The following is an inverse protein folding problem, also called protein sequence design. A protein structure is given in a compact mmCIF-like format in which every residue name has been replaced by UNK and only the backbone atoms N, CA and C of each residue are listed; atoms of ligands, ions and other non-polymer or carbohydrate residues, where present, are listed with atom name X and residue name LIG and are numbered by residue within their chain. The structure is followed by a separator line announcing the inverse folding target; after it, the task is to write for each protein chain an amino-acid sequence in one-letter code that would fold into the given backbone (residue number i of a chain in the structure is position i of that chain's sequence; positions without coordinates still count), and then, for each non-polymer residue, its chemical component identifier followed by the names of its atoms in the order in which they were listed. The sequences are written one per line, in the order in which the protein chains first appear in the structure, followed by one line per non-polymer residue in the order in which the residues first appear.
data_IF_719468765990
#
_entry.id   IF_719468765990
#
_cell.length_a   1.000
_cell.length_b   1.000
_cell.length_c   1.000
_cell.angle_alpha   90.00
_cell.angle_beta   90.00
_cell.angle_gamma   90.00
#
_symmetry.space_group_name_H-M   'P 1'
#
loop_
_entity.id
_entity.type
_entity.pdbx_description
1 polymer ?
#
# COMPACT_ATOMS: atom_id res chain seq x y z
N UNK A 1 -30.24 -25.84 -8.78
CA UNK A 1 -28.63 -24.58 -8.22
C UNK A 1 -29.07 -23.99 -6.62
N UNK A 2 -29.89 -24.89 -6.01
CA UNK A 2 -29.87 -24.31 -4.60
C UNK A 2 -28.83 -25.35 -3.82
N UNK A 3 -28.21 -26.25 -3.98
CA UNK A 3 -27.53 -26.75 -3.09
C UNK A 3 -25.72 -26.42 -3.30
N UNK A 4 -25.60 -25.53 -3.74
CA UNK A 4 -24.42 -24.43 -4.09
C UNK A 4 -24.83 -23.44 -3.36
N UNK A 5 -25.99 -23.12 -2.19
CA UNK A 5 -26.40 -21.95 -1.45
C UNK A 5 -25.84 -22.40 -0.08
N UNK A 6 -26.51 -23.88 0.30
CA UNK A 6 -26.14 -24.25 1.22
C UNK A 6 -24.62 -24.60 1.32
N UNK A 7 -23.97 -25.17 0.72
CA UNK A 7 -22.68 -25.53 0.80
C UNK A 7 -21.70 -23.90 1.50
N UNK A 8 -21.84 -22.87 0.54
CA UNK A 8 -21.62 -22.22 0.92
C UNK A 8 -21.83 -20.74 2.39
N UNK A 9 -22.73 -21.31 2.77
CA UNK A 9 -23.50 -20.96 4.14
C UNK A 9 -22.80 -21.67 5.18
N UNK A 10 -22.98 -23.10 5.11
CA UNK A 10 -22.27 -23.60 6.14
C UNK A 10 -20.95 -23.32 6.66
N UNK A 11 -20.07 -23.37 4.99
CA UNK A 11 -18.70 -22.61 5.06
C UNK A 11 -18.67 -21.31 6.02
N UNK A 12 -19.67 -20.71 5.55
CA UNK A 12 -19.37 -19.14 6.51
C UNK A 12 -19.76 -19.40 8.13
N UNK A 13 -20.86 -20.46 8.39
CA UNK A 13 -20.99 -20.78 9.83
C UNK A 13 -19.67 -21.76 10.42
N UNK A 14 -19.09 -22.43 9.72
CA UNK A 14 -18.08 -22.82 10.58
C UNK A 14 -16.31 -21.86 10.60
N UNK A 15 -16.28 -20.90 9.92
CA UNK A 15 -15.34 -19.71 10.06
C UNK A 15 -15.22 -18.94 11.18
N UNK A 16 -16.96 -18.74 11.62
CA UNK A 16 -17.41 -18.08 12.64
C UNK A 16 -17.14 -18.63 13.76
N UNK A 17 -17.39 -20.26 13.78
CA UNK A 17 -17.23 -21.00 15.19
C UNK A 17 -15.80 -21.32 15.52
N UNK A 18 -14.92 -20.97 14.75
CA UNK A 18 -13.17 -20.99 14.58
C UNK A 18 -12.88 -19.94 15.35
N UNK A 19 -13.29 -18.33 14.75
CA UNK A 19 -12.96 -17.25 15.52
C UNK A 19 -13.45 -17.45 16.94
N UNK A 20 -14.67 -17.57 17.36
CA UNK A 20 -15.04 -18.47 18.39
C UNK A 20 -14.35 -18.72 19.79
N UNK A 21 -13.62 -19.92 19.43
CA UNK A 21 -12.70 -21.05 19.66
C UNK A 21 -11.63 -19.85 20.21
N UNK A 22 -10.63 -19.33 19.50
CA UNK A 22 -9.87 -18.70 19.36
C UNK A 22 -9.65 -17.90 20.64
N UNK A 23 -10.73 -17.05 20.82
CA UNK A 23 -11.45 -16.35 21.99
C UNK A 23 -11.06 -16.41 23.31
N UNK A 24 -11.70 -17.86 23.52
CA UNK A 24 -11.71 -18.24 24.85
C UNK A 24 -11.21 -19.12 25.15
N UNK A 25 -9.60 -19.03 24.21
CA UNK A 25 -8.48 -20.18 24.91
C UNK A 25 -7.02 -19.14 25.36
N UNK A 26 -7.61 -17.58 24.73
CA UNK A 26 -6.84 -16.46 25.55
C UNK A 26 -6.78 -16.16 27.12
N UNK A 27 -8.03 -17.08 27.56
CA UNK A 27 -8.34 -16.17 29.07
C UNK A 27 -7.60 -17.77 30.19
N UNK A 28 -6.90 -18.42 29.95
CA UNK A 28 -6.16 -19.52 30.90
C UNK A 28 -4.65 -18.97 31.23
N UNK A 29 -3.72 -18.15 30.51
CA UNK A 29 -2.80 -18.09 30.66
C UNK A 29 -2.19 -17.08 31.58
N UNK A 30 -2.26 -16.27 32.97
CA UNK A 30 -2.17 -15.43 33.64
C UNK A 30 -1.99 -16.23 34.90
N UNK A 31 -1.23 -16.54 35.79
CA UNK A 31 -0.07 -16.35 36.93
C UNK A 31 0.81 -16.64 37.11
N UNK A 32 1.92 -15.79 36.37
CA UNK A 32 3.47 -15.32 37.20
C UNK A 32 3.27 -13.96 36.68
N UNK A 33 3.06 -12.91 37.61
CA UNK A 33 3.37 -11.33 37.75
C UNK A 33 5.00 -10.77 37.73
N UNK A 34 5.11 -10.83 36.53
CA UNK A 34 6.19 -10.45 36.12
C UNK A 34 6.06 -8.54 36.03
N UNK A 35 5.93 -7.83 36.65
CA UNK A 35 5.39 -6.36 36.13
C UNK A 35 6.73 -5.85 34.60
N UNK A 36 5.54 -5.90 33.73
CA UNK A 36 6.18 -5.47 32.52
C UNK A 36 6.49 -4.21 32.63
N UNK A 37 7.23 -3.03 32.01
CA UNK A 37 7.18 -1.49 32.56
C UNK A 37 6.32 -1.39 30.88
N UNK A 38 5.77 -0.22 31.32
CA UNK A 38 5.02 0.57 30.05
C UNK A 38 5.87 0.48 28.99
N UNK A 39 6.73 0.80 28.56
CA UNK A 39 7.30 0.65 27.45
C UNK A 39 7.66 -0.78 26.55
N UNK A 40 6.72 -2.12 27.36
CA UNK A 40 6.47 -3.16 26.38
C UNK A 40 5.28 -3.08 25.66
N UNK A 41 4.29 -2.36 26.56
CA UNK A 41 3.52 -2.43 26.01
C UNK A 41 2.63 -1.44 24.88
N UNK A 42 4.09 -0.25 24.72
CA UNK A 42 3.60 0.92 23.63
C UNK A 42 4.34 0.02 22.36
N UNK A 43 5.16 -1.24 22.56
CA UNK A 43 6.31 -1.83 21.62
C UNK A 43 5.22 -2.97 20.68
N UNK A 44 4.71 -4.00 21.38
CA UNK A 44 3.42 -4.43 21.19
C UNK A 44 2.62 -3.82 20.73
N UNK A 45 1.71 -2.87 20.96
CA UNK A 45 0.94 -2.32 20.15
C UNK A 45 1.53 -1.94 18.89
N UNK A 46 2.86 -1.02 18.67
CA UNK A 46 3.26 -1.56 17.11
C UNK A 46 3.69 -2.29 16.92
N UNK A 47 3.96 -3.79 17.37
CA UNK A 47 4.03 -4.89 16.25
C UNK A 47 2.76 -5.16 16.06
N UNK A 48 1.74 -5.17 16.82
CA UNK A 48 0.08 -6.03 16.16
C UNK A 48 -0.05 -4.93 15.00
N UNK A 49 -0.07 -3.63 15.00
CA UNK A 49 -0.30 -2.94 13.89
C UNK A 49 0.34 -3.16 12.98
N UNK A 50 1.96 -3.44 12.64
CA UNK A 50 2.69 -3.50 11.80
C UNK A 50 2.47 -5.27 11.29
N UNK A 51 1.83 -5.81 12.22
CA UNK A 51 1.00 -7.57 11.48
C UNK A 51 -0.05 -7.15 10.74
N UNK A 52 -0.82 -6.27 11.54
CA UNK A 52 -2.18 -5.91 10.91
C UNK A 52 -1.74 -4.85 9.43
N UNK A 53 -0.94 -4.03 9.38
CA UNK A 53 -0.53 -3.36 8.23
C UNK A 53 -0.25 -4.34 7.08
N UNK A 54 0.32 -5.59 7.84
CA UNK A 54 1.10 -6.72 6.46
C UNK A 54 -0.32 -7.25 5.94
N UNK A 55 -0.83 -7.90 6.73
CA UNK A 55 -2.17 -8.29 5.60
C UNK A 55 -3.45 -7.46 5.49
N UNK A 56 -3.44 -6.30 5.25
CA UNK A 56 -4.39 -5.30 4.74
C UNK A 56 -3.41 -4.69 3.36
N UNK A 57 -2.06 -5.22 3.40
CA UNK A 57 -1.21 -4.52 2.44
C UNK A 57 -1.36 -6.36 0.92
N UNK A 58 -0.81 -7.49 2.04
CA UNK A 58 -1.01 -8.59 1.28
C UNK A 58 -2.55 -8.40 0.65
N UNK A 59 -3.73 -8.15 1.37
CA UNK A 59 -4.82 -8.08 0.48
C UNK A 59 -4.73 -6.97 -0.76
N UNK A 60 -4.45 -5.72 -0.42
CA UNK A 60 -4.46 -5.07 -1.57
C UNK A 60 -3.51 -5.35 -2.87
N UNK A 61 -2.54 -6.07 -2.75
CA UNK A 61 -1.44 -6.68 -3.84
C UNK A 61 -2.42 -7.87 -4.19
N UNK A 62 -3.11 -8.95 -3.36
CA UNK A 62 -3.64 -10.00 -3.94
C UNK A 62 -5.05 -9.32 -4.45
N UNK A 63 -5.54 -8.38 -4.38
CA UNK A 63 -6.86 -7.93 -5.46
C UNK A 63 -5.82 -7.08 -6.81
N UNK A 64 -5.11 -6.79 -6.85
CA UNK A 64 -4.55 -5.98 -7.67
C UNK A 64 -4.09 -7.37 -8.42
N UNK A 65 -3.27 -8.10 -8.10
CA UNK A 65 -2.25 -9.37 -8.76
C UNK A 65 -3.44 -10.21 -9.19
N UNK A 66 -3.71 -10.89 -10.21
CA UNK A 66 -4.65 -11.55 -10.91
C UNK A 66 -4.77 -13.12 -10.13
N UNK A 67 -4.02 -12.94 -9.11
CA UNK A 67 -3.53 -14.30 -8.29
C UNK A 67 -4.96 -13.97 -7.31
N UNK A 68 -6.20 -13.64 -7.15
CA UNK A 68 -7.24 -13.29 -6.39
C UNK A 68 -8.20 -13.47 -7.87
N UNK A 69 -8.47 -15.19 -8.27
CA UNK A 69 -9.18 -15.65 -8.76
C UNK A 69 -11.23 -15.98 -8.10
N UNK A 70 -11.07 -14.85 -7.33
CA UNK A 70 -12.61 -14.49 -6.40
C UNK A 70 -13.50 -13.87 -7.75
N UNK A 71 -14.12 -14.58 -8.11
CA UNK A 71 -15.26 -13.82 -9.10
C UNK A 71 -15.67 -12.63 -8.24
N UNK A 72 -16.11 -12.41 -6.62
CA UNK A 72 -16.30 -11.85 -5.96
C UNK A 72 -15.69 -10.60 -5.41
N UNK A 73 -14.66 -9.94 -6.06
CA UNK A 73 -14.10 -8.94 -5.55
C UNK A 73 -15.08 -7.17 -5.87
N UNK A 74 -15.47 -6.75 -5.20
CA UNK A 74 -15.93 -5.70 -5.08
C UNK A 74 -15.36 -4.50 -4.55
N UNK A 75 -15.41 -3.77 -6.28
CA UNK A 75 -14.32 -2.43 -6.15
C UNK A 75 -14.07 -1.51 -5.06
N UNK A 76 -15.73 -1.63 -4.12
CA UNK A 76 -15.97 -1.01 -3.47
C UNK A 76 -15.07 -1.65 -2.18
N UNK A 77 -14.90 -2.57 -1.95
CA UNK A 77 -13.73 -3.28 -0.98
C UNK A 77 -12.13 -2.94 -1.15
N UNK A 78 -12.07 -2.94 -2.57
CA UNK A 78 -10.94 -2.54 -3.26
C UNK A 78 -10.71 -0.95 -2.62
N UNK A 79 -11.40 0.11 -2.75
CA UNK A 79 -11.28 1.28 -2.77
C UNK A 79 -11.19 1.30 -0.95
N UNK A 80 -11.91 1.03 -0.14
CA UNK A 80 -11.57 0.67 1.12
C UNK A 80 -10.17 0.33 2.12
N UNK A 81 -9.47 -1.15 1.46
CA UNK A 81 -8.24 -1.12 1.82
C UNK A 81 -7.13 -0.27 1.07
N UNK A 82 -7.21 0.63 -0.32
CA UNK A 82 -6.19 1.42 -0.50
C UNK A 82 -6.45 3.00 0.51
N UNK A 83 -7.73 3.05 1.42
CA UNK A 83 -7.56 4.25 1.71
C UNK A 83 -7.14 3.92 3.01
N UNK A 84 -7.68 2.77 3.52
CA UNK A 84 -6.55 1.97 4.82
C UNK A 84 -5.39 1.84 4.75
N UNK A 85 -4.63 1.56 3.80
CA UNK A 85 -3.18 1.64 3.56
C UNK A 85 -2.53 3.04 3.36
N UNK A 86 -3.17 4.01 2.93
CA UNK A 86 -2.98 5.32 2.66
C UNK A 86 -3.02 5.51 4.14
N UNK A 87 -4.17 5.67 5.11
CA UNK A 87 -4.11 6.53 6.47
C UNK A 87 -2.61 5.72 7.43
N UNK A 88 -2.78 4.53 7.09
CA UNK A 88 -1.02 3.45 7.60
C UNK A 88 0.26 4.26 7.22
N UNK A 89 0.27 4.78 5.94
CA UNK A 89 1.32 5.22 5.64
C UNK A 89 1.54 6.50 6.33
N UNK A 90 0.68 7.29 6.52
CA UNK A 90 0.68 8.63 6.80
C UNK A 90 0.76 8.71 8.50
N UNK A 91 0.20 7.50 8.96
CA UNK A 91 1.32 7.20 10.65
C UNK A 91 2.55 7.16 10.20
N UNK A 92 2.54 5.68 9.82
CA UNK A 92 4.20 5.46 9.37
C UNK A 92 5.37 6.93 9.03
N UNK A 93 4.56 7.72 8.39
CA UNK A 93 5.90 8.94 7.74
C UNK A 93 5.41 9.71 8.93
N UNK A 94 4.62 10.02 9.60
CA UNK A 94 4.70 10.79 11.21
C UNK A 94 5.60 10.08 12.32
N UNK A 95 5.87 8.81 12.48
CA UNK A 95 7.02 8.13 13.33
C UNK A 95 8.37 8.20 12.54
N UNK A 96 8.62 8.26 11.51
CA UNK A 96 9.80 8.58 11.22
C UNK A 96 10.64 9.73 11.35
N UNK A 97 9.66 11.33 12.49
CA UNK A 97 10.12 12.00 13.45
C UNK A 97 10.76 11.31 14.21
N UNK A 98 12.33 11.32 14.89
CA UNK A 98 12.68 10.59 15.71
C UNK A 98 12.10 11.07 17.29
N UNK A 99 11.77 10.47 17.63
CA UNK A 99 11.44 11.33 19.09
C UNK A 99 12.82 11.54 19.37
N UNK A 100 12.87 12.42 20.03
CA UNK A 100 14.12 13.53 20.15
C UNK A 100 15.40 12.61 21.30
N UNK A 101 14.51 11.89 21.74
CA UNK A 101 16.13 10.86 22.85
C UNK A 101 15.33 9.32 22.41
N UNK A 102 16.35 8.48 21.85
CA UNK A 102 16.77 7.24 21.91
C UNK A 102 16.33 5.92 21.96
N UNK A 103 15.26 5.95 20.50
CA UNK A 103 15.26 4.78 19.89
C UNK A 103 16.23 3.96 18.68
N UNK A 104 16.93 3.40 19.16
CA UNK A 104 17.69 2.49 17.78
C UNK A 104 16.50 1.90 17.44
N UNK A 105 16.15 2.10 15.80
CA UNK A 105 15.21 0.76 15.72
C UNK A 105 15.95 -0.69 15.50
N UNK A 106 15.44 -1.14 15.84
CA UNK A 106 15.70 -2.82 16.12
C UNK A 106 16.02 -3.42 14.40
N UNK A 107 17.00 -3.67 14.28
CA UNK A 107 17.20 -4.63 13.20
C UNK A 107 16.51 -5.69 12.53
N UNK A 108 15.20 -5.96 13.31
CA UNK A 108 14.18 -6.87 12.53
C UNK A 108 14.22 -6.65 11.15
N UNK A 109 14.15 -8.30 10.72
CA UNK A 109 13.81 -7.94 8.51
C UNK A 109 12.13 -7.46 8.72
N UNK A 110 12.26 -6.19 7.59
CA UNK A 110 11.20 -5.40 7.31
C UNK A 110 10.16 -6.21 6.55
N UNK A 111 9.21 -6.60 7.51
CA UNK A 111 8.54 -7.82 7.09
C UNK A 111 7.76 -7.02 5.82
N UNK A 112 8.04 -5.88 5.01
CA UNK A 112 7.64 -5.67 3.65
C UNK A 112 8.62 -4.82 3.84
N UNK A 113 9.30 -5.00 2.64
CA UNK A 113 10.67 -4.02 1.87
C UNK A 113 9.98 -2.89 1.56
N UNK A 114 10.00 -2.09 1.77
CA UNK A 114 8.90 -0.61 2.06
C UNK A 114 8.98 -0.23 0.05
N UNK A 115 10.32 -0.58 -0.16
CA UNK A 115 9.69 -0.57 -2.45
C UNK A 115 9.23 -1.15 -2.32
N UNK A 116 8.38 -2.36 -2.09
CA UNK A 116 7.47 -3.23 -2.40
C UNK A 116 5.70 -3.01 -2.01
N UNK A 117 6.07 -2.39 -0.67
CA UNK A 117 4.79 -1.36 -0.48
C UNK A 117 4.62 -0.23 -1.14
N UNK A 118 5.33 0.19 -1.46
CA UNK A 118 5.40 1.63 -1.98
C UNK A 118 4.68 1.47 -3.28
N UNK A 119 5.02 0.54 -3.96
CA UNK A 119 5.01 0.56 -5.30
C UNK A 119 3.84 -0.28 -5.75
N UNK A 120 2.99 -0.72 -4.69
CA UNK A 120 1.72 -1.38 -5.16
C UNK A 120 0.90 -0.09 -4.39
N UNK A 121 0.62 0.41 -3.63
CA UNK A 121 -0.05 1.41 -3.11
C UNK A 121 -0.10 3.01 -4.07
N UNK A 122 1.20 3.34 -4.62
CA UNK A 122 1.33 4.02 -5.13
C UNK A 122 0.59 3.91 -6.75
N UNK A 123 0.62 2.60 -7.44
CA UNK A 123 0.10 2.47 -8.55
C UNK A 123 -1.68 2.49 -8.29
N UNK A 124 -1.77 1.57 -6.81
CA UNK A 124 -3.38 1.77 -6.78
C UNK A 124 -4.14 3.02 -6.15
N UNK A 125 -3.95 4.14 -5.74
CA UNK A 125 -3.63 5.03 -5.45
C UNK A 125 -3.99 5.83 -6.86
N UNK A 126 -2.96 5.71 -7.96
CA UNK A 126 -3.36 6.65 -8.83
C UNK A 126 -4.38 5.73 -9.90
N UNK A 127 -4.15 4.60 -9.89
CA UNK A 127 -5.93 3.41 -10.44
C UNK A 127 -6.97 3.91 -10.27
N UNK A 128 -6.73 4.48 -8.65
CA UNK A 128 -8.49 4.67 -7.81
C UNK A 128 -9.28 5.68 -8.65
N UNK A 129 -8.88 6.75 -9.46
CA UNK A 129 -9.97 7.53 -10.19
C UNK A 129 -10.12 7.10 -11.58
N UNK A 130 -9.39 6.32 -12.22
CA UNK A 130 -9.90 5.15 -13.22
C UNK A 130 -10.96 4.41 -12.87
N UNK A 131 -11.35 3.66 -11.75
CA UNK A 131 -11.70 2.55 -11.05
C UNK A 131 -12.86 2.92 -10.84
N UNK A 132 -13.07 4.43 -10.50
CA UNK A 132 -14.23 5.01 -9.81
C UNK A 132 -14.89 5.54 -11.42
N UNK A 133 -14.22 5.97 -11.97
CA UNK A 133 -15.36 6.40 -13.26
C UNK A 133 -15.35 5.52 -14.37
N UNK A 134 -14.64 4.35 -14.37
CA UNK A 134 -15.27 3.34 -15.46
C UNK A 134 -15.20 1.92 -15.09
N UNK A 135 -16.08 1.37 -14.57
CA UNK A 135 -16.75 0.00 -13.87
C UNK A 135 -16.34 -1.13 -14.60
N UNK A 136 -15.84 -0.78 -15.87
CA UNK A 136 -15.82 -2.09 -17.18
C UNK A 136 -14.11 -2.40 -17.01
N UNK A 137 -13.23 -0.80 -16.86
CA UNK A 137 -12.22 -0.98 -16.30
C UNK A 137 -11.70 -1.84 -14.91
N UNK A 138 -12.77 -1.25 -13.67
CA UNK A 138 -12.35 -2.01 -12.63
C UNK A 138 -12.56 -3.90 -12.85
N UNK A 139 -13.27 -4.24 -13.32
CA UNK A 139 -13.90 -5.60 -13.57
C UNK A 139 -12.97 -5.89 -14.29
N UNK A 140 -12.58 -5.55 -15.69
CA UNK A 140 -11.27 -6.81 -16.68
C UNK A 140 -9.79 -6.14 -16.32
N UNK A 141 -9.67 -5.07 -16.16
CA UNK A 141 -8.15 -4.68 -15.95
C UNK A 141 -7.74 -4.41 -14.66
N UNK A 142 -8.33 -4.52 -13.55
CA UNK A 142 -7.63 -5.12 -11.90
C UNK A 142 -7.43 -6.11 -11.97
N UNK A 143 -8.87 -7.38 -12.63
CA UNK A 143 -8.13 -8.64 -12.27
C UNK A 143 -7.23 -9.29 -13.42
N UNK A 144 -6.99 -8.61 -14.02
CA UNK A 144 -5.78 -9.25 -15.32
C UNK A 144 -4.71 -8.23 -14.97
N UNK A 145 -4.35 -7.77 -13.81
CA UNK A 145 -3.11 -7.41 -13.85
C UNK A 145 -2.15 -8.10 -13.24
N UNK A 146 -0.89 -7.52 -14.48
CA UNK A 146 0.30 -8.76 -13.76
C UNK A 146 1.35 -7.97 -13.53
N UNK A 147 2.32 -8.31 -12.79
CA UNK A 147 3.40 -7.93 -12.67
C UNK A 147 4.13 -7.06 -13.37
N UNK A 148 4.47 -7.49 -14.70
CA UNK A 148 4.62 -6.73 -15.70
C UNK A 148 3.77 -5.19 -15.88
N UNK A 149 2.29 -5.38 -15.96
CA UNK A 149 1.35 -4.22 -16.18
C UNK A 149 1.75 -3.58 -14.46
N UNK A 150 1.89 -4.05 -13.53
CA UNK A 150 2.23 -3.07 -12.34
C UNK A 150 3.91 -2.36 -12.44
N UNK A 151 4.66 -2.56 -12.78
CA UNK A 151 6.10 -2.67 -13.37
C UNK A 151 5.99 -1.24 -14.72
N UNK A 152 5.46 -0.85 -15.39
CA UNK A 152 4.30 -0.51 -16.57
C UNK A 152 4.14 0.74 -15.81
N UNK A 153 3.10 0.48 -14.71
CA UNK A 153 2.27 1.80 -13.98
C UNK A 153 3.25 2.40 -12.72
N UNK A 154 4.28 1.65 -12.74
CA UNK A 154 5.06 2.38 -11.42
C UNK A 154 5.94 3.52 -12.41
N UNK A 155 6.21 3.82 -13.12
CA UNK A 155 6.73 4.23 -14.15
C UNK A 155 6.05 6.03 -13.87
N UNK A 156 4.68 5.83 -13.70
CA UNK A 156 3.65 6.86 -13.68
C UNK A 156 3.70 7.67 -11.97
N UNK A 157 4.22 6.91 -11.21
CA UNK A 157 4.33 6.90 -9.49
C UNK A 157 6.00 7.41 -8.58
N UNK A 158 6.72 7.19 -10.07
CA UNK A 158 8.10 7.52 -9.68
C UNK A 158 8.71 8.95 -9.96
N UNK A 159 8.91 9.94 -8.72
CA UNK A 159 9.92 10.97 -8.96
C UNK A 159 11.37 10.42 -9.81
N UNK A 160 11.46 11.82 -10.92
CA UNK A 160 12.80 11.45 -12.16
C UNK A 160 13.84 11.97 -11.23
N UNK A 161 13.58 12.49 -10.01
CA UNK A 161 15.14 12.46 -9.14
C UNK A 161 15.51 11.72 -8.27
N UNK A 162 14.65 11.33 -7.69
CA UNK A 162 15.33 10.54 -6.47
C UNK A 162 14.68 9.29 -6.59
N UNK A 163 13.90 8.96 -7.75
CA UNK A 163 13.22 7.34 -7.88
C UNK A 163 12.52 6.76 -6.93
N UNK A 164 12.14 7.87 -5.68
CA UNK A 164 10.79 7.47 -4.80
C UNK A 164 9.63 7.28 -5.51
N UNK A 165 8.77 6.61 -4.80
CA UNK A 165 7.46 6.50 -5.32
C UNK A 165 6.66 7.20 -4.78
N UNK A 166 5.56 8.35 -5.22
CA UNK A 166 4.34 9.04 -4.61
C UNK A 166 3.62 9.70 -5.02
N UNK A 167 2.37 9.90 -4.64
CA UNK A 167 0.93 9.98 -5.39
C UNK A 167 0.66 11.23 -5.49
N UNK A 168 1.21 12.13 -5.36
CA UNK A 168 1.37 13.31 -5.41
C UNK A 168 2.38 14.23 -6.39
N UNK A 169 3.01 13.50 -7.13
CA UNK A 169 3.76 14.32 -8.53
C UNK A 169 3.36 15.53 -9.02
N UNK A 170 4.59 16.38 -9.08
CA UNK A 170 4.39 18.10 -9.91
C UNK A 170 4.76 17.08 -11.08
N UNK A 171 4.14 17.83 -12.48
CA UNK A 171 4.58 18.10 -13.45
C UNK A 171 5.76 18.85 -13.63
N UNK A 172 6.63 18.71 -14.17
CA UNK A 172 7.58 19.89 -14.96
C UNK A 172 6.86 20.94 -15.78
N UNK A 173 6.33 22.04 -15.50
CA UNK A 173 5.57 23.21 -16.04
C UNK A 173 6.52 23.57 -17.60
N UNK A 174 7.55 23.09 -17.76
CA UNK A 174 8.55 23.23 -19.14
C UNK A 174 7.75 22.40 -20.37
N UNK A 175 8.09 20.74 -19.86
CA UNK A 175 7.25 20.00 -20.78
C UNK A 175 6.73 19.09 -20.64
N UNK A 176 6.26 19.38 -19.56
CA UNK A 176 4.46 18.39 -18.57
C UNK A 176 5.12 16.88 -19.07
N UNK A 177 6.29 16.28 -19.00
CA UNK A 177 6.79 15.26 -19.16
C UNK A 177 7.39 14.43 -17.85
N UNK A 178 8.62 15.43 -17.65
CA UNK A 178 9.32 14.74 -16.14
C UNK A 178 8.37 14.95 -14.68
N UNK A 179 8.21 14.56 -13.87
CA UNK A 179 7.49 14.69 -12.80
C UNK A 179 8.36 14.86 -11.28
N UNK A 180 8.34 15.32 -10.37
CA UNK A 180 8.95 15.55 -9.36
C UNK A 180 7.85 15.37 -7.81
N UNK A 181 8.19 14.80 -6.47
CA UNK A 181 7.79 14.52 -5.23
C UNK A 181 8.08 16.05 -4.99
N UNK A 182 8.96 17.12 -4.93
CA UNK A 182 9.20 17.91 -4.18
C UNK A 182 9.56 19.17 -5.62
N UNK A 183 9.76 20.55 -5.39
CA UNK A 183 10.46 21.66 -5.79
C UNK A 183 12.23 21.52 -5.86
N UNK A 184 12.80 21.06 -4.78
CA UNK A 184 14.06 20.28 -4.28
C UNK A 184 14.39 19.16 -5.44
N UNK A 185 13.73 18.05 -5.31
CA UNK A 185 13.74 16.99 -6.11
C UNK A 185 13.55 18.05 -7.95
N UNK A 186 12.85 18.69 -8.30
CA UNK A 186 13.11 19.46 -9.57
C UNK A 186 14.55 19.80 -9.74
N UNK A 187 14.70 20.86 -9.01
CA UNK A 187 15.93 22.03 -9.00
C UNK A 187 17.06 20.68 -8.98
N UNK A 188 17.39 20.29 -8.31
CA UNK A 188 18.60 19.19 -8.31
C UNK A 188 18.40 18.40 -9.68
N UNK A 189 17.47 17.47 -9.95
CA UNK A 189 17.28 16.95 -11.39
C UNK A 189 17.72 17.73 -12.98
N UNK A 190 17.34 19.62 -12.46
CA UNK A 190 17.22 20.60 -13.85
C UNK A 190 18.68 20.80 -13.94
N UNK A 191 19.55 20.96 -12.76
CA UNK A 191 20.96 21.27 -12.86
C UNK A 191 21.76 19.69 -13.62
N UNK A 192 21.29 18.59 -13.02
CA UNK A 192 22.17 17.72 -13.41
C UNK A 192 21.63 16.93 -14.49
N UNK A 193 20.91 17.09 -15.67
CA UNK A 193 20.50 16.40 -16.43
C UNK A 193 19.20 17.44 -17.26
N UNK A 194 17.92 17.73 -16.61
CA UNK A 194 16.75 17.92 -17.18
C UNK A 194 17.02 18.87 -18.23
N UNK A 195 17.60 20.37 -17.72
CA UNK A 195 17.35 21.36 -18.61
C UNK A 195 17.65 21.15 -20.14
N UNK A 196 18.38 20.13 -20.37
CA UNK A 196 18.57 19.87 -21.95
C UNK A 196 17.54 19.25 -22.39
N UNK A 197 17.42 17.92 -21.77
CA UNK A 197 15.88 17.27 -21.80
C UNK A 197 14.71 17.96 -22.66
N UNK A 198 14.71 19.24 -21.42
CA UNK A 198 13.28 20.12 -21.10
C UNK A 198 12.83 21.32 -22.98
N UNK A 199 14.14 21.23 -22.87
CA UNK A 199 14.10 22.34 -24.22
C UNK A 199 14.32 21.49 -25.23
N UNK A 200 14.39 20.16 -25.39
CA UNK A 200 14.40 19.22 -26.61
C UNK A 200 12.71 18.85 -26.79
N UNK A 201 12.21 18.57 -25.58
CA UNK A 201 11.06 18.32 -25.49
C UNK A 201 9.84 19.18 -25.96
N UNK A 202 10.10 20.66 -25.83
CA UNK A 202 9.28 21.62 -25.70
C UNK A 202 9.12 21.67 -27.04
N UNK A 203 10.31 22.09 -28.31
CA UNK A 203 10.27 22.11 -29.34
C UNK A 203 9.67 21.58 -30.47
N UNK A 204 8.72 20.05 -29.40
CA UNK A 204 7.56 19.36 -30.61
C UNK A 204 6.30 19.70 -29.91
N UNK A 205 6.05 20.77 -30.00
CA UNK A 205 4.66 20.82 -29.70
C UNK A 205 3.87 22.34 -30.30
N UNK A 206 4.80 22.91 -31.41
CA UNK A 206 4.25 23.32 -32.49
C UNK A 206 3.65 22.71 -33.92
#
# INVERSE_FOLDING_TARGET
MEVASRAQDDAYRAAAAAEEETEASADTALADGKEEGPDTMEAEAHRIMLLTNTANWLSCRNMLLAESRSSNLKVSAFLKEVKKARRYKAQLDSWNEPPSHRLTPEQGRSLAEPDHYWRILGVATRLKHAVRQNRDFAQRKLRAFTLEELEKQLVHVRCHCCQELNDKLRLCTGCEKAKYCSVDCQKGHWVSKHRRECTAAAKGRT
#
